data_IF_769972804488
#
_entry.id   IF_769972804488
#
_cell.length_a   1.000
_cell.length_b   1.000
_cell.length_c   1.000
_cell.angle_alpha   90.00
_cell.angle_beta   90.00
_cell.angle_gamma   90.00
#
_symmetry.space_group_name_H-M   'P 1'
#
loop_
_entity.id
_entity.type
_entity.pdbx_description
1 polymer ?
#
# COMPACT_ATOMS: atom_id res chain seq x y z
N UNK A 1 -33.69 -31.00 51.52
CA UNK A 1 -31.88 -30.97 51.63
C UNK A 1 -31.61 -28.94 51.44
N UNK A 2 -31.81 -28.61 52.48
CA UNK A 2 -31.69 -26.64 52.19
C UNK A 2 -29.84 -26.88 52.29
N UNK A 3 -29.18 -26.36 51.59
CA UNK A 3 -28.00 -26.03 51.53
C UNK A 3 -27.18 -24.94 52.28
N UNK A 4 -26.02 -25.35 53.03
CA UNK A 4 -25.57 -24.31 54.50
C UNK A 4 -25.38 -23.36 54.07
N UNK A 5 -25.73 -22.40 54.84
CA UNK A 5 -25.65 -20.26 55.04
C UNK A 5 -24.00 -20.56 55.05
N UNK A 6 -23.71 -19.78 54.05
CA UNK A 6 -22.20 -19.20 54.34
C UNK A 6 -21.78 -18.81 55.49
N UNK A 7 -20.31 -19.05 55.67
CA UNK A 7 -19.83 -18.69 56.89
C UNK A 7 -19.62 -17.40 56.83
N UNK A 8 -20.35 -16.49 57.98
CA UNK A 8 -20.16 -14.90 58.33
C UNK A 8 -18.59 -14.12 57.75
N UNK A 9 -17.61 -14.89 57.62
CA UNK A 9 -16.30 -14.20 57.73
C UNK A 9 -16.54 -13.98 55.84
N UNK A 10 -16.77 -14.88 54.94
CA UNK A 10 -16.81 -14.35 53.91
C UNK A 10 -17.75 -12.89 53.44
N UNK A 11 -18.75 -12.90 54.02
CA UNK A 11 -19.49 -11.73 53.95
C UNK A 11 -19.17 -10.54 54.41
N UNK A 12 -18.78 -10.45 55.57
CA UNK A 12 -17.47 -9.70 56.13
C UNK A 12 -16.43 -8.64 54.99
N UNK A 13 -15.55 -9.84 54.26
CA UNK A 13 -14.67 -9.47 53.72
C UNK A 13 -14.97 -9.18 52.06
N UNK A 14 -16.08 -9.37 51.72
CA UNK A 14 -16.80 -8.94 50.18
C UNK A 14 -17.62 -7.22 51.00
N UNK A 15 -17.89 -6.90 51.93
CA UNK A 15 -18.68 -5.82 52.57
C UNK A 15 -17.23 -4.69 52.55
N UNK A 16 -15.74 -5.08 53.14
CA UNK A 16 -14.74 -4.35 52.97
C UNK A 16 -14.40 -3.93 51.78
N UNK A 17 -13.94 -5.05 50.99
CA UNK A 17 -13.27 -5.18 49.75
C UNK A 17 -13.41 -4.44 48.86
N UNK A 18 -14.62 -4.73 48.60
CA UNK A 18 -15.87 -3.51 47.21
C UNK A 18 -15.49 -1.84 47.30
N UNK A 19 -15.89 -1.53 48.70
CA UNK A 19 -15.46 -0.08 48.64
C UNK A 19 -14.56 0.21 48.80
N UNK A 20 -13.25 -0.30 49.19
CA UNK A 20 -11.63 0.21 48.99
C UNK A 20 -11.46 0.68 47.66
N UNK A 21 -12.42 -1.27 46.80
CA UNK A 21 -11.56 -0.99 45.35
C UNK A 21 -12.09 0.22 44.74
N UNK A 22 -13.65 0.54 44.97
CA UNK A 22 -13.84 1.95 44.23
C UNK A 22 -13.76 2.78 44.50
N UNK A 23 -13.09 3.18 45.83
CA UNK A 23 -12.21 4.51 46.19
C UNK A 23 -11.20 4.43 45.70
N UNK A 24 -10.11 3.58 45.47
CA UNK A 24 -8.95 3.35 44.81
C UNK A 24 -9.36 3.49 43.49
N UNK A 25 -10.29 3.07 42.46
CA UNK A 25 -10.65 3.42 41.27
C UNK A 25 -10.94 4.95 41.03
N UNK A 26 -11.62 5.21 42.05
CA UNK A 26 -12.27 6.66 41.99
C UNK A 26 -10.77 7.79 42.29
N UNK A 27 -9.70 7.47 42.79
CA UNK A 27 -8.48 8.08 43.45
C UNK A 27 -7.88 8.64 42.05
N UNK A 28 -7.83 7.34 41.50
CA UNK A 28 -7.28 6.70 40.30
C UNK A 28 -7.76 7.47 38.98
N UNK A 29 -8.96 7.89 38.74
CA UNK A 29 -9.88 8.13 37.50
C UNK A 29 -9.60 9.87 38.00
N UNK A 30 -9.57 10.71 39.25
CA UNK A 30 -9.46 11.38 39.71
C UNK A 30 -7.81 12.72 39.34
N UNK A 31 -6.70 11.29 39.31
CA UNK A 31 -5.67 11.48 39.31
C UNK A 31 -5.19 11.46 37.77
N UNK A 32 -5.85 10.33 36.92
CA UNK A 32 -5.35 10.44 35.38
C UNK A 32 -6.48 11.37 34.82
N UNK A 33 -7.78 11.87 35.50
CA UNK A 33 -8.46 13.33 34.80
C UNK A 33 -7.56 14.38 34.96
N UNK A 34 -6.89 14.40 36.11
CA UNK A 34 -6.47 15.89 36.69
C UNK A 34 -5.11 16.17 35.43
N UNK A 35 -4.26 14.49 35.49
CA UNK A 35 -2.95 14.85 34.99
C UNK A 35 -3.37 14.95 32.96
N UNK A 36 -4.65 14.36 32.84
CA UNK A 36 -5.32 14.32 31.75
C UNK A 36 -5.27 16.57 31.26
N UNK A 37 -6.39 16.72 32.47
CA UNK A 37 -6.70 18.12 32.29
C UNK A 37 -5.39 19.47 32.62
N UNK A 38 -4.54 18.95 33.02
CA UNK A 38 -3.19 19.79 33.22
C UNK A 38 -2.00 19.43 31.83
N UNK A 39 -2.33 17.72 31.22
CA UNK A 39 -1.49 17.92 29.45
C UNK A 39 -2.56 18.63 28.55
N UNK A 40 -3.77 18.66 28.56
CA UNK A 40 -4.57 19.69 28.11
C UNK A 40 -4.52 21.29 28.03
N UNK A 41 -4.31 21.80 29.73
CA UNK A 41 -4.27 22.65 30.08
C UNK A 41 -2.48 23.41 29.44
N UNK A 42 -1.76 22.76 30.27
CA UNK A 42 -0.38 22.86 30.52
C UNK A 42 0.40 22.89 29.07
N UNK A 43 -0.39 22.64 27.89
CA UNK A 43 0.07 22.74 26.54
C UNK A 43 -0.13 23.80 26.13
N UNK A 44 -0.43 25.69 27.52
CA UNK A 44 -0.19 26.55 27.14
C UNK A 44 0.97 26.73 26.16
N UNK A 45 0.72 26.90 24.91
CA UNK A 45 2.39 27.02 24.20
C UNK A 45 3.47 27.81 24.79
N UNK A 46 4.38 27.10 24.88
CA UNK A 46 5.21 27.89 24.76
C UNK A 46 5.81 28.70 23.57
N UNK A 47 5.49 29.88 23.82
CA UNK A 47 5.96 30.88 22.52
C UNK A 47 7.36 30.72 22.16
N UNK A 48 7.57 29.31 20.96
CA UNK A 48 8.41 29.48 20.42
C UNK A 48 8.49 31.33 19.25
N UNK A 49 9.47 31.68 19.20
CA UNK A 49 9.25 32.92 18.33
C UNK A 49 9.15 32.27 16.58
N UNK A 50 9.09 31.09 16.31
CA UNK A 50 8.99 30.18 15.10
C UNK A 50 7.18 30.38 15.22
N UNK A 51 7.13 30.83 14.25
CA UNK A 51 5.23 30.32 13.60
C UNK A 51 4.78 28.95 13.19
N UNK A 52 4.68 28.38 13.70
CA UNK A 52 4.14 26.51 13.45
C UNK A 52 2.86 26.85 12.63
N UNK A 53 2.68 26.01 11.41
CA UNK A 53 1.63 25.90 11.00
C UNK A 53 0.58 26.12 11.78
N UNK A 54 -0.50 26.89 11.98
CA UNK A 54 -1.93 26.69 12.33
C UNK A 54 -2.34 24.99 11.62
N UNK A 55 -3.44 24.95 12.77
CA UNK A 55 -4.09 23.06 12.99
C UNK A 55 -4.29 22.76 14.62
N UNK A 56 -5.00 21.29 14.26
CA UNK A 56 -5.24 20.95 15.36
C UNK A 56 -4.55 19.71 16.24
N UNK A 57 -4.23 19.54 17.48
CA UNK A 57 -3.92 18.55 17.66
C UNK A 57 -4.52 17.43 18.37
N UNK A 58 -5.88 17.53 17.80
CA UNK A 58 -7.06 16.35 18.18
C UNK A 58 -7.09 17.00 19.59
N UNK A 59 -7.76 15.29 19.67
CA UNK A 59 -8.12 14.33 21.59
C UNK A 59 -6.53 14.10 22.05
N UNK A 60 -6.39 14.08 23.36
CA UNK A 60 -5.12 13.34 23.98
C UNK A 60 -4.77 12.38 23.85
N UNK A 61 -3.27 12.05 23.37
CA UNK A 61 -3.20 10.37 23.31
C UNK A 61 -3.19 10.17 21.75
N UNK A 62 -4.54 10.79 21.13
CA UNK A 62 -4.61 9.50 19.77
C UNK A 62 -4.98 10.82 18.48
N UNK A 63 -4.98 11.92 19.12
CA UNK A 63 -5.30 13.02 17.98
C UNK A 63 -6.25 13.39 17.40
N UNK A 64 -6.48 13.72 15.96
CA UNK A 64 -7.26 13.10 14.97
C UNK A 64 -7.49 12.01 13.88
N UNK A 65 -6.54 10.92 14.75
CA UNK A 65 -6.61 9.56 14.25
C UNK A 65 -8.01 8.98 13.65
N UNK A 66 -8.66 8.93 14.58
CA UNK A 66 -10.43 8.31 14.98
C UNK A 66 -11.02 9.27 13.18
N UNK A 67 -10.59 10.90 13.01
CA UNK A 67 -11.35 11.83 12.16
C UNK A 67 -10.73 11.08 10.61
N UNK A 68 -9.48 10.51 11.04
CA UNK A 68 -8.64 9.94 9.90
C UNK A 68 -9.07 8.80 9.47
N UNK A 69 -9.46 7.56 10.08
CA UNK A 69 -9.96 6.26 9.87
C UNK A 69 -11.06 6.56 8.98
N UNK A 70 -11.71 7.26 9.96
CA UNK A 70 -13.66 7.39 9.41
C UNK A 70 -13.32 8.28 8.29
N UNK A 71 -12.70 9.29 7.63
CA UNK A 71 -12.42 10.05 6.37
C UNK A 71 -11.60 8.75 5.96
N UNK A 72 -10.18 7.92 5.42
CA UNK A 72 -10.14 6.55 4.79
C UNK A 72 -11.12 5.90 4.36
N UNK A 73 -12.14 5.34 5.09
CA UNK A 73 -14.11 4.69 4.73
C UNK A 73 -14.71 5.12 3.87
N UNK A 74 -14.36 6.76 3.52
CA UNK A 74 -15.43 7.52 2.59
C UNK A 74 -14.81 6.97 1.31
N UNK A 75 -15.99 7.45 0.29
CA UNK A 75 -15.24 7.61 -0.91
C UNK A 75 -14.40 7.92 -1.70
N UNK A 76 -14.27 9.40 -0.53
CA UNK A 76 -13.06 10.18 -1.04
C UNK A 76 -11.65 10.14 -0.02
N UNK A 77 -11.89 9.04 0.57
CA UNK A 77 -10.73 8.80 1.40
C UNK A 77 -10.05 9.36 2.14
N UNK A 78 -8.55 9.06 2.43
CA UNK A 78 -7.71 10.05 3.02
C UNK A 78 -8.21 11.92 2.39
N UNK A 79 -8.61 12.07 1.21
CA UNK A 79 -8.77 13.36 0.60
C UNK A 79 -9.67 14.42 1.22
N UNK A 80 -10.68 13.35 1.96
CA UNK A 80 -11.92 13.88 2.70
C UNK A 80 -11.39 14.51 3.90
N UNK A 81 -10.36 13.66 4.65
CA UNK A 81 -9.71 14.36 5.72
C UNK A 81 -8.49 15.95 5.20
N UNK A 82 -7.80 15.85 4.28
CA UNK A 82 -7.15 16.80 4.35
C UNK A 82 -7.92 18.06 3.69
N UNK A 83 -8.88 17.70 2.48
CA UNK A 83 -9.72 19.01 2.43
C UNK A 83 -10.31 20.16 3.35
N UNK A 84 -10.71 18.92 4.06
CA UNK A 84 -11.72 19.56 5.24
C UNK A 84 -10.35 20.68 6.21
N UNK A 85 -10.03 19.79 6.50
CA UNK A 85 -8.52 20.88 7.12
C UNK A 85 -7.85 22.14 6.18
N UNK A 86 -7.93 21.78 5.07
CA UNK A 86 -6.68 22.38 4.08
C UNK A 86 -8.47 24.24 3.89
N UNK A 87 -9.04 23.55 4.03
CA UNK A 87 -10.59 24.69 3.78
C UNK A 87 -10.96 25.45 5.24
N UNK A 88 -10.30 24.95 6.32
CA UNK A 88 -10.15 25.31 7.16
C UNK A 88 -8.86 26.41 8.13
N UNK A 89 -7.64 25.71 8.11
CA UNK A 89 -6.12 26.15 7.88
C UNK A 89 -5.31 26.65 7.00
N UNK A 90 -6.37 26.56 5.58
CA UNK A 90 -5.04 26.89 4.35
C UNK A 90 -4.29 25.14 4.13
N UNK A 91 -3.25 26.15 3.30
CA UNK A 91 -2.85 24.86 2.12
C UNK A 91 -1.53 24.79 3.12
N UNK A 92 -0.82 25.41 4.44
CA UNK A 92 -0.21 24.60 5.36
C UNK A 92 -0.24 24.21 6.50
N UNK A 93 -0.95 22.89 6.99
CA UNK A 93 -1.73 22.70 8.58
C UNK A 93 -0.60 21.89 9.35
N UNK A 94 -0.71 21.56 10.39
CA UNK A 94 -0.49 20.59 11.34
C UNK A 94 -1.73 19.59 11.81
N UNK A 95 -1.18 18.46 11.85
CA UNK A 95 -2.49 17.53 12.95
C UNK A 95 -1.28 16.14 13.71
N UNK A 96 -2.27 15.71 14.30
CA UNK A 96 -1.70 14.57 15.23
C UNK A 96 -2.14 13.43 14.80
N UNK A 97 -1.39 12.33 14.44
CA UNK A 97 -2.05 11.18 13.32
C UNK A 97 -1.16 9.86 13.89
N UNK A 98 -1.78 9.32 14.46
CA UNK A 98 -1.33 8.19 15.53
C UNK A 98 0.07 8.07 16.29
N UNK A 99 -0.25 9.20 16.99
CA UNK A 99 0.44 9.52 17.65
C UNK A 99 1.65 10.63 17.34
N UNK A 100 1.69 10.89 16.19
CA UNK A 100 3.02 11.84 15.66
C UNK A 100 2.16 13.42 14.89
N UNK A 101 3.17 14.55 14.95
CA UNK A 101 2.72 15.22 14.54
C UNK A 101 2.73 15.25 12.93
N UNK A 102 1.83 15.73 12.06
CA UNK A 102 2.16 15.71 10.67
C UNK A 102 1.72 17.23 10.21
N UNK A 103 2.99 17.43 9.12
CA UNK A 103 2.54 19.11 8.68
C UNK A 103 1.77 18.87 7.42
N UNK A 104 1.27 19.11 6.65
CA UNK A 104 0.54 19.11 5.67
C UNK A 104 0.75 20.33 4.44
N UNK A 105 1.04 20.02 3.56
CA UNK A 105 1.92 20.96 2.81
C UNK A 105 1.12 21.00 1.09
N UNK A 106 0.46 22.11 1.05
CA UNK A 106 -0.18 22.41 -0.59
C UNK A 106 0.55 23.42 -1.57
N UNK A 107 1.75 23.06 -1.96
CA UNK A 107 2.11 23.75 -2.70
C UNK A 107 3.07 23.92 -3.59
N UNK A 108 3.52 23.97 -4.90
CA UNK A 108 3.84 23.83 -6.18
C UNK A 108 5.54 23.82 -5.17
N UNK A 109 5.62 25.07 -4.50
CA UNK A 109 7.01 25.69 -4.49
C UNK A 109 7.24 25.00 -3.00
N UNK A 110 6.85 24.21 -1.83
CA UNK A 110 6.95 23.18 -0.94
C UNK A 110 7.33 21.89 -1.75
N UNK A 111 6.92 21.55 -3.14
CA UNK A 111 6.90 20.42 -3.55
C UNK A 111 8.26 20.07 -4.00
N UNK A 112 8.20 21.32 -4.60
CA UNK A 112 9.41 21.24 -5.75
C UNK A 112 11.04 21.51 -4.67
N UNK A 113 10.84 21.99 -3.65
CA UNK A 113 11.88 21.79 -2.64
C UNK A 113 12.19 20.49 -1.75
N UNK A 114 11.01 19.98 -1.66
CA UNK A 114 11.16 18.61 -1.16
C UNK A 114 11.41 17.77 -1.84
N UNK A 115 11.00 17.43 -3.36
CA UNK A 115 11.56 16.66 -4.83
C UNK A 115 12.96 16.93 -4.87
N UNK A 116 13.10 18.40 -4.74
CA UNK A 116 14.55 18.80 -5.56
C UNK A 116 15.71 18.77 -4.95
N UNK A 117 15.37 17.77 -3.65
CA UNK A 117 16.40 17.58 -2.81
C UNK A 117 17.15 18.93 -2.03
N UNK A 118 16.73 20.49 -2.05
CA UNK A 118 16.95 21.87 -1.82
C UNK A 118 16.52 21.83 0.02
N UNK A 119 15.84 20.90 0.36
CA UNK A 119 16.12 20.64 1.89
C UNK A 119 16.59 19.71 2.68
N UNK A 120 17.87 19.86 3.28
CA UNK A 120 18.83 18.85 3.98
C UNK A 120 18.04 19.62 5.10
N UNK A 121 17.74 17.36 5.48
CA UNK A 121 16.82 17.03 6.84
C UNK A 121 15.45 16.35 6.69
N UNK A 122 15.07 16.53 5.24
CA UNK A 122 13.89 15.72 5.03
C UNK A 122 14.22 14.04 4.86
N UNK A 123 14.10 12.90 5.30
CA UNK A 123 13.77 12.09 4.83
C UNK A 123 12.72 11.28 4.59
N UNK A 124 12.44 10.62 3.49
CA UNK A 124 11.24 9.23 3.69
C UNK A 124 10.75 8.58 4.69
N UNK A 125 9.55 9.09 4.97
CA UNK A 125 9.59 8.32 6.64
C UNK A 125 7.93 7.57 6.26
N UNK A 126 7.85 6.39 6.25
CA UNK A 126 6.88 4.96 5.89
C UNK A 126 5.74 5.22 7.45
N UNK A 127 4.60 5.04 7.07
CA UNK A 127 4.49 4.46 8.91
C UNK A 127 4.65 2.94 8.32
N UNK A 128 4.94 2.67 9.75
CA UNK A 128 5.69 1.28 9.86
C UNK A 128 4.74 -0.20 9.83
N UNK A 129 3.75 0.27 9.42
CA UNK A 129 2.58 -0.99 9.46
C UNK A 129 2.58 -1.23 8.02
N UNK A 130 3.20 0.15 6.95
CA UNK A 130 3.31 -0.72 5.79
C UNK A 130 4.46 -1.10 5.19
N UNK A 131 5.60 -0.76 5.93
CA UNK A 131 6.95 -1.79 6.38
C UNK A 131 6.67 -2.73 6.79
N UNK A 132 5.77 -3.43 7.30
CA UNK A 132 5.28 -4.70 7.67
C UNK A 132 4.81 -5.51 6.49
N UNK A 133 4.15 -4.65 5.51
CA UNK A 133 3.30 -5.07 4.62
C UNK A 133 4.43 -5.38 3.87
N UNK A 134 4.82 -4.33 2.83
CA UNK A 134 5.82 -4.51 1.77
C UNK A 134 7.28 -4.86 1.87
N UNK A 135 7.85 -4.94 3.31
CA UNK A 135 9.24 -5.62 3.75
C UNK A 135 10.30 -3.89 3.82
N UNK A 136 10.92 -3.81 4.58
CA UNK A 136 11.71 -3.21 5.27
C UNK A 136 12.69 -2.68 3.63
N UNK A 137 13.31 -3.74 3.02
CA UNK A 137 14.06 -3.80 1.86
C UNK A 137 13.27 -3.29 0.44
N UNK A 138 12.51 -3.00 0.84
CA UNK A 138 11.53 -2.40 -0.48
C UNK A 138 11.92 -0.82 -0.76
N UNK A 139 11.78 -0.74 -2.57
CA UNK A 139 12.12 0.28 -2.09
C UNK A 139 11.36 1.31 -1.88
N UNK A 140 9.83 1.52 -1.26
CA UNK A 140 8.96 2.18 -1.02
C UNK A 140 9.49 2.02 0.93
N UNK A 141 9.86 1.46 1.17
CA UNK A 141 10.59 1.46 3.22
C UNK A 141 12.26 1.47 2.80
N UNK A 142 12.92 1.58 2.16
CA UNK A 142 14.17 1.61 2.32
C UNK A 142 14.87 2.79 2.87
N UNK A 143 15.97 2.64 3.50
CA UNK A 143 16.62 4.20 3.89
C UNK A 143 17.14 4.53 2.98
N UNK A 144 17.52 6.02 2.78
CA UNK A 144 18.29 6.43 1.30
C UNK A 144 19.35 6.01 0.98
N UNK A 145 20.61 5.93 1.72
CA UNK A 145 21.37 4.85 1.28
C UNK A 145 21.08 2.97 0.31
N UNK A 146 20.44 2.67 0.81
CA UNK A 146 19.98 1.02 0.50
C UNK A 146 19.13 1.58 -0.94
N UNK A 147 18.23 2.63 -0.93
CA UNK A 147 17.23 2.74 -1.92
C UNK A 147 17.51 3.35 -3.20
N UNK A 148 19.11 4.08 -3.18
CA UNK A 148 19.95 4.47 -4.35
C UNK A 148 20.34 3.27 -4.89
N UNK A 149 20.86 2.00 -4.32
CA UNK A 149 20.78 1.31 -4.60
C UNK A 149 19.79 0.05 -5.41
N UNK A 150 18.89 -0.12 -4.71
CA UNK A 150 17.80 -0.64 -5.45
C UNK A 150 17.24 -0.14 -6.08
N UNK A 151 17.06 1.33 -6.20
CA UNK A 151 16.70 2.04 -7.40
C UNK A 151 17.59 1.59 -9.10
N UNK A 152 18.47 1.34 -8.80
CA UNK A 152 19.56 1.42 -9.86
C UNK A 152 18.77 -0.35 -10.56
N UNK A 153 19.11 -1.42 -9.46
CA UNK A 153 18.75 -2.41 -9.93
C UNK A 153 17.59 -2.65 -10.57
N UNK A 154 16.26 -1.94 -9.59
CA UNK A 154 14.75 -1.86 -10.39
C UNK A 154 14.73 -1.20 -11.64
N UNK A 155 15.48 -0.34 -11.95
CA UNK A 155 15.51 0.05 -13.25
C UNK A 155 15.82 -0.52 -14.82
N UNK A 156 16.29 -1.58 -14.75
CA UNK A 156 16.62 -2.44 -15.91
C UNK A 156 15.28 -2.86 -16.36
N UNK A 157 14.22 -2.70 -15.61
CA UNK A 157 12.60 -3.03 -15.69
C UNK A 157 12.38 -2.13 -16.72
N UNK A 158 12.70 -0.35 -16.76
CA UNK A 158 12.33 0.46 -17.56
C UNK A 158 13.30 0.69 -18.72
N UNK A 159 14.24 -0.14 -18.91
CA UNK A 159 14.63 0.61 -20.24
C UNK A 159 14.36 -0.04 -21.28
N UNK A 160 14.40 0.86 -22.50
CA UNK A 160 13.57 0.74 -23.75
C UNK A 160 13.05 -0.59 -24.49
N UNK A 161 14.71 -1.30 -24.42
CA UNK A 161 13.33 -2.65 -24.57
C UNK A 161 12.95 -3.44 -24.06
N UNK A 162 13.20 -3.36 -22.66
CA UNK A 162 12.58 -4.31 -21.65
C UNK A 162 10.74 -3.34 -21.59
N UNK A 163 10.61 -2.02 -22.10
CA UNK A 163 9.52 -1.58 -22.40
C UNK A 163 8.99 -2.17 -23.56
N UNK A 164 9.78 -1.89 -24.59
CA UNK A 164 8.48 -3.00 -25.64
C UNK A 164 8.75 -4.43 -25.60
N UNK A 165 9.07 -4.90 -24.78
CA UNK A 165 8.64 -6.21 -24.51
C UNK A 165 7.37 -6.41 -23.58
N UNK A 166 6.97 -5.55 -22.74
CA UNK A 166 6.34 -5.03 -22.05
C UNK A 166 5.07 -4.70 -22.62
N UNK A 167 5.20 -3.84 -23.94
CA UNK A 167 3.94 -3.74 -24.50
C UNK A 167 3.52 -4.61 -25.14
N UNK A 168 4.42 -5.39 -25.99
CA UNK A 168 4.05 -6.59 -26.63
C UNK A 168 2.90 -7.58 -25.96
N UNK A 169 3.41 -7.85 -24.54
CA UNK A 169 2.72 -8.66 -23.55
C UNK A 169 1.38 -7.94 -23.00
N UNK A 170 1.06 -6.72 -22.95
CA UNK A 170 0.36 -6.22 -22.79
C UNK A 170 -0.78 -6.61 -24.34
N UNK A 171 0.13 -6.51 -24.77
CA UNK A 171 -0.72 -6.42 -26.29
C UNK A 171 -1.68 -7.50 -26.88
N UNK A 172 -0.98 -8.41 -26.31
CA UNK A 172 -1.46 -10.15 -26.56
C UNK A 172 -1.96 -10.41 -25.51
N UNK A 173 -2.29 -10.21 -24.08
CA UNK A 173 -3.21 -10.28 -23.51
C UNK A 173 -4.46 -9.87 -23.42
N UNK A 174 -4.49 -8.50 -24.01
CA UNK A 174 -5.74 -7.55 -24.29
C UNK A 174 -5.99 -8.24 -25.28
N UNK A 175 -5.23 -8.59 -26.26
CA UNK A 175 -6.20 -8.86 -27.48
C UNK A 175 -6.90 -10.52 -27.27
N UNK A 176 -6.27 -11.29 -26.72
CA UNK A 176 -6.56 -12.47 -26.31
C UNK A 176 -8.04 -12.31 -25.15
N UNK A 177 -8.00 -11.61 -24.22
CA UNK A 177 -8.86 -10.98 -23.62
C UNK A 177 -10.35 -10.83 -24.41
N UNK A 178 -10.42 -9.70 -25.20
CA UNK A 178 -10.69 -9.24 -26.22
C UNK A 178 -11.86 -10.51 -27.33
N UNK A 179 -10.56 -11.12 -27.43
CA UNK A 179 -11.23 -12.61 -28.55
C UNK A 179 -12.48 -13.56 -27.85
N UNK A 180 -12.17 -13.30 -25.93
CA UNK A 180 -12.97 -14.28 -25.30
C UNK A 180 -14.29 -13.93 -25.10
N UNK A 181 -14.72 -12.51 -25.48
CA UNK A 181 -15.75 -11.73 -25.02
C UNK A 181 -16.75 -12.49 -25.87
N UNK A 182 -18.30 -12.59 -25.78
CA UNK A 182 -19.14 -13.17 -26.52
C UNK A 182 -20.14 -12.44 -27.21
N UNK A 183 -20.35 -11.80 -28.17
CA UNK A 183 -21.61 -10.95 -28.88
C UNK A 183 -22.90 -10.85 -28.17
N UNK A 184 -23.07 -10.23 -27.64
CA UNK A 184 -24.16 -9.99 -26.42
C UNK A 184 -24.06 -10.45 -24.89
N UNK A 185 -22.63 -10.46 -24.59
CA UNK A 185 -22.29 -10.80 -23.09
C UNK A 185 -22.22 -9.30 -22.86
N UNK A 186 -22.55 -9.08 -21.39
CA UNK A 186 -21.97 -7.97 -20.72
C UNK A 186 -20.81 -7.85 -20.16
N UNK A 187 -20.25 -7.20 -20.46
CA UNK A 187 -18.76 -7.36 -19.58
C UNK A 187 -18.44 -5.99 -18.67
N UNK A 188 -17.94 -6.58 -17.32
CA UNK A 188 -17.62 -5.66 -16.57
C UNK A 188 -16.03 -4.72 -16.85
N UNK A 189 -15.60 -4.39 -18.03
CA UNK A 189 -14.49 -3.98 -18.41
C UNK A 189 -13.81 -3.66 -17.10
N UNK A 190 -13.79 -3.35 -16.45
CA UNK A 190 -13.13 -2.66 -15.06
C UNK A 190 -12.05 -3.65 -14.35
N UNK A 191 -12.77 -5.19 -14.35
CA UNK A 191 -12.90 -6.19 -13.39
C UNK A 191 -11.83 -7.01 -14.30
N UNK A 192 -12.07 -6.77 -15.61
CA UNK A 192 -10.89 -8.03 -17.27
C UNK A 192 -9.82 -7.05 -17.30
N UNK A 193 -9.76 -5.48 -16.67
CA UNK A 193 -8.46 -5.13 -17.20
C UNK A 193 -7.84 -4.97 -15.87
N UNK A 194 -8.43 -5.31 -14.73
CA UNK A 194 -7.35 -5.50 -13.61
C UNK A 194 -6.80 -6.99 -13.69
N UNK A 195 -7.47 -7.67 -13.85
CA UNK A 195 -7.10 -8.64 -14.65
C UNK A 195 -5.72 -9.42 -15.48
N UNK A 196 -6.06 -9.03 -16.54
CA UNK A 196 -5.62 -8.24 -17.71
C UNK A 196 -3.70 -7.86 -16.87
N UNK A 197 -4.32 -6.51 -16.83
CA UNK A 197 -3.08 -5.61 -15.96
C UNK A 197 -1.86 -6.58 -15.20
N UNK A 198 -2.89 -7.51 -14.15
CA UNK A 198 -2.23 -7.98 -13.33
C UNK A 198 -1.26 -9.53 -13.88
N UNK A 199 -1.75 -10.13 -14.76
CA UNK A 199 -1.39 -11.32 -15.72
C UNK A 199 -0.17 -10.45 -16.30
N UNK A 200 -0.43 -9.78 -17.08
CA UNK A 200 0.74 -9.01 -17.82
C UNK A 200 1.91 -8.58 -16.84
N UNK A 201 1.82 -8.06 -15.83
CA UNK A 201 2.93 -7.56 -14.15
C UNK A 201 3.52 -9.05 -14.30
N UNK A 202 2.34 -9.90 -13.49
CA UNK A 202 3.05 -11.22 -13.21
C UNK A 202 4.17 -11.95 -14.26
N UNK A 203 3.62 -11.97 -15.40
CA UNK A 203 4.28 -12.59 -16.68
C UNK A 203 5.60 -11.95 -16.68
N UNK A 204 5.63 -10.52 -17.05
CA UNK A 204 7.21 -9.34 -16.94
C UNK A 204 7.89 -9.48 -16.01
N UNK A 205 7.28 -9.91 -14.95
CA UNK A 205 8.13 -9.95 -13.74
C UNK A 205 8.53 -11.01 -12.86
N UNK A 206 7.94 -11.97 -13.31
CA UNK A 206 8.61 -13.73 -12.80
C UNK A 206 8.01 -14.66 -14.07
N UNK A 207 7.25 -14.87 -14.92
CA UNK A 207 6.91 -15.81 -15.54
C UNK A 207 6.67 -17.21 -15.38
N UNK A 208 6.32 -17.29 -13.86
CA UNK A 208 6.34 -18.75 -13.10
C UNK A 208 5.17 -18.80 -12.38
N UNK A 209 3.79 -18.94 -13.07
CA UNK A 209 2.42 -18.95 -12.64
C UNK A 209 1.57 -19.64 -13.59
N UNK A 210 0.95 -20.64 -13.41
CA UNK A 210 -0.10 -21.66 -13.56
C UNK A 210 -1.26 -20.31 -13.73
N UNK A 211 -2.88 -20.31 -14.13
CA UNK A 211 -3.69 -19.82 -14.14
C UNK A 211 -4.07 -20.10 -12.73
N UNK A 212 -4.57 -21.23 -12.14
CA UNK A 212 -4.75 -21.49 -10.28
C UNK A 212 -3.44 -20.36 -10.07
N UNK A 213 -2.46 -20.82 -9.71
CA UNK A 213 -1.51 -19.73 -8.60
C UNK A 213 -1.37 -18.45 -9.00
N UNK A 214 -1.55 -17.88 -10.36
CA UNK A 214 -2.01 -16.81 -10.52
C UNK A 214 -3.23 -15.81 -9.97
N UNK A 215 -4.30 -16.68 -10.12
CA UNK A 215 -5.71 -16.01 -9.05
C UNK A 215 -5.40 -16.43 -7.73
N UNK A 216 -4.84 -17.17 -6.93
CA UNK A 216 -4.82 -17.52 -5.79
C UNK A 216 -3.29 -15.90 -5.65
N UNK A 217 -2.15 -15.66 -6.80
CA UNK A 217 -1.26 -14.54 -5.91
C UNK A 217 -2.35 -13.17 -6.26
N UNK A 218 -3.34 -13.10 -6.65
CA UNK A 218 -3.97 -12.10 -7.39
C UNK A 218 -4.54 -11.54 -5.56
N UNK A 219 -5.25 -12.79 -5.34
CA UNK A 219 -6.58 -12.87 -3.94
C UNK A 219 -5.24 -11.89 -2.95
N UNK A 220 -4.10 -12.90 -2.95
CA UNK A 220 -3.02 -12.35 -2.03
C UNK A 220 -2.44 -11.06 -1.77
N UNK A 221 -2.17 -10.81 -3.31
CA UNK A 221 -2.07 -9.01 -3.65
C UNK A 221 -2.94 -8.14 -2.56
N UNK A 222 -4.00 -8.22 -3.42
CA UNK A 222 -5.34 -7.60 -3.10
C UNK A 222 -5.88 -7.61 -0.75
N UNK A 223 -5.69 -8.77 -0.51
CA UNK A 223 -5.21 -8.60 0.93
C UNK A 223 -4.49 -7.89 1.38
N UNK A 224 -2.88 -8.05 0.83
CA UNK A 224 -1.62 -6.98 1.18
C UNK A 224 -2.31 -5.48 0.81
N UNK A 225 -2.62 -5.61 -0.13
CA UNK A 225 -3.17 -4.16 -0.45
C UNK A 225 -4.01 -3.46 0.45
N UNK A 226 -5.21 -4.18 0.55
CA UNK A 226 -6.14 -3.94 1.72
C UNK A 226 -5.97 -3.23 2.99
N UNK A 227 -4.73 -4.25 3.35
CA UNK A 227 -4.10 -4.36 4.91
C UNK A 227 -3.44 -2.94 4.64
N UNK A 228 -3.32 -2.40 3.14
CA UNK A 228 -1.77 -1.27 3.79
C UNK A 228 -3.01 -0.07 4.21
N UNK A 229 -4.28 -0.30 3.79
CA UNK A 229 -5.41 0.92 4.44
C UNK A 229 -6.19 0.52 5.75
N UNK A 230 -6.03 -0.55 6.30
CA UNK A 230 -6.19 -1.14 7.47
C UNK A 230 -5.59 0.17 8.47
N UNK A 231 -6.33 -0.17 9.89
CA UNK A 231 -5.82 0.17 11.14
C UNK A 231 -4.84 -0.97 11.35
N UNK A 232 -3.71 -0.97 11.73
CA UNK A 232 -2.29 -1.86 11.77
C UNK A 232 -2.71 -2.45 13.02
N UNK A 233 -3.54 -2.92 13.39
CA UNK A 233 -4.21 -3.96 14.73
C UNK A 233 -3.77 -5.32 14.17
N UNK A 234 -3.26 -6.41 14.66
CA UNK A 234 -2.49 -7.51 15.13
C UNK A 234 -3.31 -9.06 15.40
N UNK A 235 -5.40 -8.35 15.44
CA UNK A 235 -6.68 -9.57 16.04
C UNK A 235 -6.45 -10.15 15.34
N UNK A 236 -7.17 -11.06 15.23
CA UNK A 236 -7.81 -12.59 14.86
C UNK A 236 -8.83 -11.70 13.90
N UNK A 237 -8.97 -11.51 12.60
CA UNK A 237 -9.89 -11.47 11.58
C UNK A 237 -9.67 -10.32 10.88
N UNK A 238 -8.80 -9.21 11.91
CA UNK A 238 -8.45 -8.20 10.98
C UNK A 238 -7.83 -8.31 9.78
N UNK A 239 -8.27 -6.84 8.38
CA UNK A 239 -7.72 -6.74 7.32
C UNK A 239 -6.51 -6.33 7.39
N UNK A 240 -5.56 -6.38 8.59
CA UNK A 240 -4.09 -6.15 8.77
C UNK A 240 -3.51 -7.30 9.07
N UNK A 241 -4.44 -8.15 9.78
CA UNK A 241 -4.17 -9.53 10.22
C UNK A 241 -3.83 -10.52 8.86
N UNK A 242 -4.54 -10.05 8.33
CA UNK A 242 -5.12 -11.19 6.85
C UNK A 242 -3.89 -10.96 5.95
N UNK A 243 -3.87 -9.25 5.44
CA UNK A 243 -2.44 -9.20 4.34
C UNK A 243 -1.52 -9.43 5.08
N UNK A 244 -1.07 -9.53 6.47
CA UNK A 244 0.40 -10.21 6.90
C UNK A 244 0.32 -11.73 6.80
N UNK A 245 -0.73 -12.32 6.47
CA UNK A 245 -0.67 -13.90 6.47
C UNK A 245 -1.04 -13.97 4.95
N UNK A 246 -1.12 -13.44 3.94
CA UNK A 246 -1.12 -13.22 2.29
C UNK A 246 0.35 -12.60 2.16
N UNK A 247 1.12 -11.65 2.59
CA UNK A 247 2.42 -11.62 2.58
C UNK A 247 3.30 -12.24 2.65
N UNK A 248 3.18 -13.51 3.79
CA UNK A 248 3.86 -14.61 3.82
C UNK A 248 3.72 -15.29 2.66
N UNK A 249 2.95 -15.72 2.83
CA UNK A 249 2.36 -17.02 1.42
C UNK A 249 3.12 -16.60 -0.07
N UNK A 250 3.31 -15.07 -0.30
CA UNK A 250 3.68 -14.55 -1.30
C UNK A 250 5.08 -14.52 -1.01
N UNK A 251 5.51 -14.45 -0.24
CA UNK A 251 7.02 -14.38 0.03
C UNK A 251 8.05 -15.86 -0.07
N UNK A 252 6.81 -16.41 0.67
CA UNK A 252 6.90 -18.23 0.31
C UNK A 252 7.24 -18.37 -1.04
N UNK A 253 6.21 -18.16 -1.98
CA UNK A 253 6.52 -18.62 -3.28
C UNK A 253 7.48 -17.74 -3.71
N UNK A 254 7.71 -16.52 -4.06
CA UNK A 254 8.82 -16.12 -4.14
C UNK A 254 10.02 -16.57 -4.01
N UNK A 255 10.47 -16.87 -3.15
CA UNK A 255 11.52 -17.53 -2.47
C UNK A 255 12.02 -18.98 -2.85
N UNK A 256 10.91 -19.69 -3.58
CA UNK A 256 10.96 -21.04 -3.89
C UNK A 256 11.24 -20.70 -5.36
N UNK A 257 10.73 -19.86 -6.28
CA UNK A 257 11.24 -19.57 -7.99
C UNK A 257 12.34 -18.47 -7.71
N UNK A 258 12.87 -18.12 -7.08
CA UNK A 258 14.42 -18.11 -7.02
C UNK A 258 15.06 -18.61 -6.47
N UNK A 259 14.84 -19.94 -5.87
CA UNK A 259 15.72 -21.21 -5.26
C UNK A 259 16.08 -21.70 -6.53
N UNK A 260 14.82 -22.17 -7.35
CA UNK A 260 14.80 -23.29 -8.54
C UNK A 260 15.36 -22.18 -9.75
N UNK A 261 15.57 -20.83 -9.84
CA UNK A 261 16.27 -20.40 -10.92
C UNK A 261 17.92 -20.14 -10.64
N UNK A 262 18.49 -20.26 -8.62
CA UNK A 262 19.99 -19.64 -8.67
C UNK A 262 20.25 -21.38 -8.61
N UNK A 263 19.93 -21.85 -8.63
CA UNK A 263 20.33 -23.68 -9.13
C UNK A 263 19.98 -23.81 -9.99
N UNK A 264 19.45 -23.36 -11.17
CA UNK A 264 19.53 -23.54 -12.48
C UNK A 264 18.33 -24.51 -13.59
N UNK A 265 17.83 -24.92 -12.55
CA UNK A 265 16.49 -25.61 -12.76
C UNK A 265 15.48 -25.10 -13.54
N UNK A 266 15.30 -23.64 -13.20
CA UNK A 266 14.43 -22.84 -14.32
C UNK A 266 15.06 -21.80 -14.72
N UNK A 267 15.00 -21.63 -15.77
CA UNK A 267 15.49 -20.30 -16.50
C UNK A 267 14.16 -19.91 -17.44
N UNK A 268 13.99 -18.30 -16.94
CA UNK A 268 13.06 -17.51 -18.14
C UNK A 268 13.72 -15.90 -18.45
N UNK A 269 12.88 -15.95 -19.57
CA UNK A 269 13.26 -14.23 -20.01
C UNK A 269 12.28 -13.26 -18.99
N UNK A 270 12.54 -12.98 -17.97
CA UNK A 270 11.90 -12.13 -16.96
C UNK A 270 12.67 -11.45 -16.51
N UNK A 271 11.73 -10.19 -16.09
CA UNK A 271 13.09 -8.89 -14.48
C UNK A 271 13.87 -10.02 -13.21
N UNK A 272 12.21 -10.88 -13.26
CA UNK A 272 13.16 -11.72 -12.36
C UNK A 272 14.91 -12.26 -12.68
N UNK A 273 14.84 -12.55 -13.71
CA UNK A 273 15.79 -13.51 -13.53
C UNK A 273 17.11 -12.74 -14.22
N UNK A 274 16.78 -11.40 -14.87
CA UNK A 274 17.48 -10.40 -14.34
C UNK A 274 18.27 -10.21 -13.77
N UNK A 275 17.59 -10.01 -11.96
CA UNK A 275 17.82 -9.45 -11.03
C UNK A 275 19.22 -11.13 -10.19
N UNK A 276 18.41 -11.90 -10.54
CA UNK A 276 19.36 -13.21 -10.50
C UNK A 276 20.37 -13.67 -11.09
N UNK A 277 20.88 -12.82 -12.28
CA UNK A 277 22.05 -13.38 -13.19
C UNK A 277 22.92 -11.98 -12.59
N UNK A 278 22.74 -10.90 -12.76
CA UNK A 278 23.37 -9.38 -12.53
C UNK A 278 23.66 -9.84 -10.76
N UNK A 279 23.26 -10.76 -10.13
CA UNK A 279 23.81 -11.17 -8.96
C UNK A 279 25.21 -11.73 -8.32
N UNK A 280 25.58 -12.85 -9.37
CA UNK A 280 26.63 -13.27 -9.97
C UNK A 280 27.60 -12.26 -10.33
N UNK A 281 27.08 -11.22 -10.89
CA UNK A 281 28.70 -10.96 -11.76
C UNK A 281 29.11 -9.05 -11.61
N UNK A 282 28.56 -8.62 -10.32
CA UNK A 282 28.58 -6.82 -10.03
C UNK A 282 29.15 -6.80 -8.87
N UNK A 283 30.07 -6.09 -8.82
CA UNK A 283 30.90 -5.12 -7.86
C UNK A 283 30.01 -4.42 -7.20
N UNK A 284 28.85 -4.24 -6.77
CA UNK A 284 28.49 -3.14 -6.43
C UNK A 284 27.15 -3.81 -4.93
N UNK A 285 27.71 -5.20 -5.00
CA UNK A 285 26.39 -5.46 -4.30
C UNK A 285 25.73 -6.56 -4.85
N UNK A 286 25.86 -8.16 -4.28
CA UNK A 286 24.59 -8.97 -4.48
C UNK A 286 22.91 -8.40 -4.04
N UNK A 287 21.74 -8.54 -4.89
CA UNK A 287 20.32 -7.87 -3.84
C UNK A 287 20.65 -9.44 -3.34
N UNK A 288 20.09 -9.62 -1.95
CA UNK A 288 19.81 -10.40 -1.00
C UNK A 288 18.45 -11.06 -1.17
N UNK A 289 18.15 -12.31 -1.60
CA UNK A 289 16.48 -12.88 -1.33
C UNK A 289 15.64 -11.70 -0.91
N UNK A 290 15.47 -11.36 0.21
CA UNK A 290 15.16 -10.57 0.91
C UNK A 290 14.34 -9.22 -0.29
N UNK A 291 15.55 -8.83 -0.57
CA UNK A 291 14.82 -7.10 -1.56
C UNK A 291 14.54 -7.77 -2.67
N UNK A 292 15.21 -9.06 -3.25
CA UNK A 292 14.53 -9.13 -4.11
C UNK A 292 12.95 -9.45 -4.00
N UNK A 293 12.66 -10.12 -3.26
CA UNK A 293 11.29 -10.82 -3.06
C UNK A 293 10.27 -9.28 -2.73
N UNK A 294 11.38 -8.32 -1.53
CA UNK A 294 10.35 -7.30 -1.26
C UNK A 294 10.28 -6.37 -2.45
N UNK A 295 10.72 -6.32 -3.12
CA UNK A 295 10.85 -5.47 -4.40
C UNK A 295 9.90 -5.85 -5.49
N UNK A 296 10.03 -7.20 -5.10
CA UNK A 296 9.29 -8.14 -7.01
C UNK A 296 7.60 -7.74 -6.22
N UNK A 297 7.38 -7.96 -5.32
CA UNK A 297 5.81 -7.64 -4.71
C UNK A 297 5.72 -5.95 -4.40
N UNK A 298 6.64 -5.27 -4.15
CA UNK A 298 6.30 -3.46 -3.88
C UNK A 298 5.77 -3.49 -6.03
N UNK A 299 6.73 -3.83 -6.85
CA UNK A 299 6.35 -3.69 -8.14
C UNK A 299 5.08 -4.15 -9.24
N UNK A 300 4.73 -5.19 -8.26
CA UNK A 300 3.39 -5.40 -8.20
C UNK A 300 2.34 -5.23 -8.01
N UNK A 301 2.60 -4.41 -6.55
CA UNK A 301 1.22 -3.76 -6.29
C UNK A 301 1.38 -2.14 -7.18
N UNK A 302 2.52 -1.71 -7.32
CA UNK A 302 2.61 -0.08 -8.28
C UNK A 302 1.88 -0.57 -9.59
N UNK A 303 2.33 -1.49 -9.82
CA UNK A 303 2.11 -1.75 -11.51
C UNK A 303 0.25 -1.96 -11.49
N UNK A 304 -0.10 -2.36 -10.33
CA UNK A 304 -1.83 -2.52 -10.73
C UNK A 304 -2.63 -1.27 -10.65
N UNK A 305 -3.74 -0.95 -11.22
CA UNK A 305 -4.78 0.01 -10.94
C UNK A 305 -5.37 0.16 -9.93
N UNK A 306 -4.61 0.94 -9.21
CA UNK A 306 -5.56 1.13 -7.76
C UNK A 306 -6.87 1.92 -8.00
N UNK A 307 -7.82 0.67 -6.97
CA UNK A 307 -9.11 1.36 -6.80
C UNK A 307 -8.89 2.74 -5.57
N UNK A 308 -7.65 2.57 -4.86
CA UNK A 308 -7.52 3.25 -4.18
C UNK A 308 -7.36 4.60 -3.87
N UNK A 309 -8.03 5.68 -3.09
CA UNK A 309 -7.86 6.84 -2.70
C UNK A 309 -6.25 7.30 -2.41
N UNK A 310 -5.92 6.27 -2.35
CA UNK A 310 -3.74 6.41 -1.59
C UNK A 310 -2.98 7.27 -2.73
N UNK A 311 -3.19 6.91 -4.42
CA UNK A 311 -2.44 7.49 -5.26
C UNK A 311 -3.75 8.78 -6.17
N UNK A 312 -2.77 9.92 -6.53
CA UNK A 312 -3.82 10.40 -7.73
C UNK A 312 -4.50 9.39 -8.72
N UNK A 313 -5.88 9.28 -8.80
CA UNK A 313 -5.99 8.80 -10.22
C UNK A 313 -5.52 9.03 -11.37
N UNK A 314 -4.00 8.30 -11.48
CA UNK A 314 -3.34 8.89 -12.63
C UNK A 314 -4.21 8.35 -13.98
N UNK A 315 -4.94 8.06 -13.98
CA UNK A 315 -6.20 7.76 -15.57
C UNK A 315 -7.67 7.43 -14.72
N UNK A 316 -8.25 8.88 -14.56
CA UNK A 316 -9.69 8.20 -14.32
C UNK A 316 -10.62 6.81 -15.05
N UNK A 317 -11.43 6.67 -14.41
CA UNK A 317 -12.07 5.34 -15.06
C UNK A 317 -12.31 5.61 -16.57
N UNK A 318 -12.92 7.16 -16.70
CA UNK A 318 -13.12 7.52 -18.35
C UNK A 318 -12.04 7.56 -19.46
N UNK A 319 -10.47 7.49 -18.75
CA UNK A 319 -9.18 7.55 -19.57
C UNK A 319 -8.85 6.03 -19.41
N UNK A 320 -9.00 5.22 -18.47
CA UNK A 320 -8.76 3.86 -18.66
C UNK A 320 -9.95 3.21 -20.13
N UNK A 321 -11.08 3.91 -19.78
CA UNK A 321 -12.26 3.57 -21.02
C UNK A 321 -11.95 4.19 -21.81
N UNK A 322 -11.03 5.19 -22.01
CA UNK A 322 -10.43 5.75 -23.28
C UNK A 322 -9.53 5.22 -24.05
N UNK A 323 -8.35 4.69 -22.83
CA UNK A 323 -7.15 4.13 -23.13
C UNK A 323 -7.33 2.50 -24.13
N UNK A 324 -8.34 1.87 -23.25
CA UNK A 324 -8.99 0.40 -24.27
C UNK A 324 -10.02 0.90 -25.12
N UNK A 325 -10.39 1.81 -25.47
CA UNK A 325 -11.64 2.54 -26.13
C UNK A 325 -11.16 3.36 -27.36
N UNK A 326 -9.93 4.21 -27.20
CA UNK A 326 -9.59 4.45 -28.40
C UNK A 326 -8.53 3.48 -29.20
N UNK A 327 -8.10 2.51 -28.00
CA UNK A 327 -7.41 1.24 -29.57
C UNK A 327 -8.72 0.27 -29.75
N UNK A 328 -9.99 0.04 -29.75
CA UNK A 328 -10.80 -0.76 -30.12
C UNK A 328 -10.54 -0.21 -31.71
N UNK A 329 -11.01 1.25 -32.24
CA UNK A 329 -10.61 2.17 -32.82
C UNK A 329 -9.34 2.33 -34.00
N UNK A 330 -8.22 1.75 -33.84
CA UNK A 330 -7.02 1.53 -34.19
C UNK A 330 -6.26 -0.07 -33.95
N UNK A 331 -7.07 -0.92 -33.71
CA UNK A 331 -7.17 -2.18 -33.74
C UNK A 331 -7.85 -2.46 -34.42
N UNK A 332 -9.24 -1.77 -34.86
CA UNK A 332 -9.98 -2.40 -35.85
C UNK A 332 -9.35 -1.19 -37.40
N UNK A 333 -8.65 -0.57 -37.39
CA UNK A 333 -7.80 -0.04 -38.51
C UNK A 333 -6.65 -1.17 -38.93
N UNK A 334 -5.83 -1.40 -38.18
CA UNK A 334 -4.70 -2.26 -38.17
C UNK A 334 -5.23 -3.77 -38.67
N UNK A 335 -6.43 -4.34 -38.45
CA UNK A 335 -6.88 -5.45 -38.37
C UNK A 335 -7.25 -5.14 -40.38
N UNK A 336 -8.15 -4.42 -40.33
CA UNK A 336 -8.63 -3.47 -42.18
C UNK A 336 -7.62 -3.24 -42.87
N UNK A 337 -6.14 -3.03 -42.33
CA UNK A 337 -5.24 -2.15 -43.17
C UNK A 337 -4.71 -3.54 -43.49
N UNK A 338 -4.37 -4.70 -42.25
CA UNK A 338 -3.33 -6.02 -42.69
C UNK A 338 -4.73 -7.13 -43.95
N UNK A 339 -6.18 -7.21 -44.09
CA UNK A 339 -7.28 -7.86 -44.69
C UNK A 339 -6.95 -6.71 -46.01
N UNK A 340 -7.31 -5.44 -45.79
CA UNK A 340 -7.00 -4.90 -47.18
C UNK A 340 -5.83 -5.14 -48.23
N UNK A 341 -4.52 -5.42 -47.15
CA UNK A 341 -3.03 -5.59 -47.86
C UNK A 341 -2.97 -7.02 -48.87
N UNK A 342 -4.37 -8.12 -48.36
CA UNK A 342 -4.09 -9.05 -48.81
C UNK A 342 -4.56 -9.48 -49.69
N UNK A 343 -5.74 -8.58 -50.24
CA UNK A 343 -6.81 -8.61 -51.04
C UNK A 343 -6.44 -7.82 -52.31
N UNK A 344 -5.42 -6.85 -52.40
CA UNK A 344 -4.74 -6.25 -53.50
C UNK A 344 -3.67 -7.18 -54.08
N UNK A 345 -3.03 -8.18 -53.64
CA UNK A 345 -1.99 -9.04 -54.04
C UNK A 345 -2.35 -10.16 -54.97
N UNK A 346 -3.15 -10.28 -55.47
CA UNK A 346 -4.14 -11.69 -56.10
C UNK A 346 -4.61 -11.05 -57.59
#
# INVERSE_FOLDING_TARGET
>A
MIPPSPPPTRILLFTCFIPLLLLISAVLLVRISKALLWRITGRRQATSTRRLPPGSSGLPLIGETLSFLAANSSSRGFYAFVSTRRLRYGNCFKTNIFGKTHVFVSSTGAARAVLGNDFVGFTKRYIRSIAELLGEQSLLCATLESHRHLRRRMSGLFNPESLASSVRTFDLLTAEALRSWKPGETVVVFEDALKITFRAICKILMNSAGEDELEELQKDVFEVTEAMLAFPWKLPGSRFLRGLKARRRIMNMLKKIIHLRREGLEHHEDFLQSLVKEDEHTSDGSLTDSQIQDNILTLIIAGLPQNTPMLPKILSTDQLINLIGLDLKEVDRFHYSKLGSQVEGK
#
